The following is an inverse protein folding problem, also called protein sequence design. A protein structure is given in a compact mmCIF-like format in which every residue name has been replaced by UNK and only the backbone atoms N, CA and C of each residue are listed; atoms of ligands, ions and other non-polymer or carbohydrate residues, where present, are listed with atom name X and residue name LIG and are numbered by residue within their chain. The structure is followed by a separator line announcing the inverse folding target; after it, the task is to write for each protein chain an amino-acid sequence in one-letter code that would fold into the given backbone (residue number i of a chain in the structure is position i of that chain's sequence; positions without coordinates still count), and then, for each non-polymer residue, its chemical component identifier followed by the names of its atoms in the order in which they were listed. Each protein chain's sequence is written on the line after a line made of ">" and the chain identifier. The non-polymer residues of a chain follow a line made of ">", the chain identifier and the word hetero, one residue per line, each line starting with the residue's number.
data_IF_148045833565
#
_entry.id   IF_148045833565
#
_cell.length_a   1.000
_cell.length_b   1.000
_cell.length_c   1.000
_cell.angle_alpha   90.00
_cell.angle_beta   90.00
_cell.angle_gamma   90.00
#
_symmetry.space_group_name_H-M   'P 1'
#
loop_
_entity.id
_entity.type
_entity.pdbx_description
1 polymer ?
#
# COMPACT_ATOMS: atom_id res chain seq x y z
N UNK A 1 6.80 -10.86 -27.65
CA UNK A 1 5.59 -11.87 -27.09
C UNK A 1 4.52 -10.97 -27.16
N UNK A 2 3.53 -10.61 -27.81
CA UNK A 2 1.98 -9.75 -27.64
C UNK A 2 1.63 -10.24 -26.54
N UNK A 3 1.50 -9.43 -25.35
CA UNK A 3 0.65 -9.65 -24.19
C UNK A 3 -0.49 -8.86 -24.85
N UNK A 4 -1.52 -9.83 -24.80
CA UNK A 4 -2.98 -9.74 -24.80
C UNK A 4 -4.01 -8.86 -24.22
N UNK A 5 -4.53 -7.85 -25.01
CA UNK A 5 -5.29 -6.79 -24.60
C UNK A 5 -6.88 -7.28 -23.45
N UNK A 6 -6.55 -8.60 -23.72
CA UNK A 6 -8.08 -8.83 -22.54
C UNK A 6 -8.14 -10.59 -22.28
N UNK A 7 -7.17 -10.71 -21.55
CA UNK A 7 -7.47 -11.78 -20.71
C UNK A 7 -7.84 -11.28 -19.23
N UNK A 8 -9.48 -12.31 -19.12
CA UNK A 8 -10.08 -12.13 -18.18
C UNK A 8 -9.24 -12.98 -16.93
N UNK A 9 -8.46 -12.05 -15.92
CA UNK A 9 -7.59 -12.73 -15.01
C UNK A 9 -9.02 -12.82 -13.63
N UNK A 10 -9.13 -14.40 -13.47
CA UNK A 10 -10.26 -14.30 -12.57
C UNK A 10 -9.40 -13.84 -11.04
N UNK A 11 -9.07 -13.00 -11.14
CA UNK A 11 -8.47 -11.96 -9.79
C UNK A 11 -9.05 -12.56 -8.57
N UNK A 12 -9.33 -13.87 -8.36
CA UNK A 12 -10.31 -14.15 -6.99
C UNK A 12 -8.80 -13.70 -6.04
N UNK A 13 -8.87 -12.65 -5.36
CA UNK A 13 -7.93 -12.49 -4.31
C UNK A 13 -7.72 -13.03 -3.25
N UNK A 14 -7.02 -14.28 -3.17
CA UNK A 14 -6.89 -14.80 -1.99
C UNK A 14 -7.19 -14.33 -0.55
N UNK A 15 -7.81 -14.48 -0.27
CA UNK A 15 -7.56 -13.69 1.13
C UNK A 15 -6.52 -14.88 2.22
N UNK A 16 -5.56 -13.98 2.65
CA UNK A 16 -4.75 -14.44 3.74
C UNK A 16 -5.36 -14.10 4.97
N UNK A 17 -5.14 -14.95 6.03
CA UNK A 17 -5.54 -14.59 7.54
C UNK A 17 -4.32 -14.72 8.53
N UNK A 18 -3.56 -13.64 8.65
CA UNK A 18 -2.67 -13.88 9.90
C UNK A 18 -2.86 -13.01 10.86
N UNK A 19 -2.28 -12.13 12.12
CA UNK A 19 -1.04 -13.44 12.72
C UNK A 19 -1.02 -13.61 13.87
N UNK A 20 -2.34 -13.71 14.78
CA UNK A 20 -2.92 -14.24 15.83
C UNK A 20 -4.38 -15.02 15.74
N UNK A 21 -4.40 -15.97 16.34
CA UNK A 21 -5.10 -16.62 16.87
C UNK A 21 -6.43 -16.38 17.77
N UNK A 22 -5.92 -15.08 18.54
CA UNK A 22 -6.93 -14.43 19.23
C UNK A 22 -7.65 -13.10 18.71
N UNK A 23 -7.12 -12.74 17.43
CA UNK A 23 -7.37 -11.09 16.80
C UNK A 23 -7.29 -11.58 15.22
N UNK A 24 -7.78 -12.67 14.32
CA UNK A 24 -7.24 -12.53 12.99
C UNK A 24 -7.20 -11.41 12.23
N UNK A 25 -6.94 -11.24 11.38
CA UNK A 25 -6.94 -9.96 10.62
C UNK A 25 -7.08 -10.47 9.16
N UNK A 26 -7.57 -10.14 8.66
CA UNK A 26 -7.87 -10.30 6.50
C UNK A 26 -7.21 -9.38 6.40
N UNK A 27 -6.57 -10.18 4.93
CA UNK A 27 -5.09 -9.44 4.29
C UNK A 27 -5.16 -10.46 3.07
N UNK A 28 -5.45 -9.32 1.95
CA UNK A 28 -5.69 -9.69 0.78
C UNK A 28 -4.41 -10.15 0.33
N UNK A 29 -4.49 -11.06 -0.76
CA UNK A 29 -2.94 -11.31 -1.39
C UNK A 29 -3.47 -11.00 -2.59
N UNK A 30 -2.69 -9.14 -2.35
CA UNK A 30 -2.28 -8.81 -3.86
C UNK A 30 -1.10 -8.30 -4.60
N UNK A 31 -0.38 -9.49 -4.84
CA UNK A 31 1.17 -9.93 -4.96
C UNK A 31 0.61 -10.15 -6.58
N UNK A 32 0.06 -10.60 -6.84
CA UNK A 32 -0.69 -11.19 -8.46
C UNK A 32 -0.87 -9.61 -9.22
N UNK A 33 -1.67 -8.75 -8.30
CA UNK A 33 -2.45 -7.84 -8.64
C UNK A 33 -1.27 -6.32 -8.79
N UNK A 34 -0.43 -6.54 -8.08
CA UNK A 34 0.87 -4.73 -7.82
C UNK A 34 1.53 -5.61 -9.19
N UNK A 35 1.56 -6.91 -9.56
CA UNK A 35 2.63 -6.87 -10.90
C UNK A 35 2.11 -6.59 -12.08
N UNK A 36 0.73 -6.98 -11.87
CA UNK A 36 -0.01 -6.29 -12.86
C UNK A 36 -0.23 -4.78 -13.00
N UNK A 37 -0.50 -4.44 -11.87
CA UNK A 37 -0.91 -3.21 -12.14
C UNK A 37 0.54 -1.95 -12.13
N UNK A 38 0.13 -0.91 -12.78
CA UNK A 38 1.39 0.42 -12.95
C UNK A 38 1.09 1.09 -11.90
N UNK A 39 2.30 1.04 -10.86
CA UNK A 39 2.56 1.95 -9.55
C UNK A 39 2.27 3.38 -10.21
N UNK A 40 1.64 4.10 -9.61
CA UNK A 40 1.50 5.39 -9.76
C UNK A 40 2.43 6.16 -8.34
N UNK A 41 3.75 6.22 -8.43
CA UNK A 41 4.29 6.43 -7.34
C UNK A 41 3.85 8.41 -7.39
N UNK A 42 3.42 8.56 -6.09
CA UNK A 42 3.03 10.17 -5.39
C UNK A 42 4.47 10.64 -4.93
N UNK A 43 4.78 11.96 -5.39
CA UNK A 43 6.55 11.99 -5.04
C UNK A 43 6.43 12.34 -3.54
N UNK A 44 6.52 11.44 -3.06
CA UNK A 44 7.28 11.59 -1.21
C UNK A 44 8.37 12.62 -1.01
N UNK A 45 7.96 13.64 -0.67
CA UNK A 45 9.12 14.57 -0.66
C UNK A 45 9.99 13.97 0.50
N UNK A 46 10.97 15.02 0.34
CA UNK A 46 12.15 14.18 1.45
C UNK A 46 11.91 13.53 2.95
N UNK A 47 12.21 13.15 3.58
CA UNK A 47 11.56 13.16 5.08
C UNK A 47 12.18 14.24 6.09
N UNK A 48 13.92 14.76 5.30
CA UNK A 48 14.43 15.99 6.10
C UNK A 48 13.29 17.54 5.98
N UNK A 49 12.91 17.49 4.51
CA UNK A 49 11.71 18.94 4.63
C UNK A 49 10.44 18.96 5.19
N UNK A 50 10.03 17.53 5.61
CA UNK A 50 8.68 17.20 6.89
C UNK A 50 9.34 17.85 7.82
N UNK A 51 11.02 17.10 8.84
CA UNK A 51 11.47 17.30 9.87
C UNK A 51 11.85 18.47 10.00
N UNK A 52 12.42 19.40 9.33
CA UNK A 52 12.57 20.96 9.54
C UNK A 52 11.28 21.86 9.35
N UNK A 53 10.50 21.43 9.33
CA UNK A 53 8.95 22.17 9.44
C UNK A 53 8.35 21.61 10.93
N UNK A 54 8.67 20.66 11.10
CA UNK A 54 7.87 19.75 12.26
C UNK A 54 9.06 20.13 13.45
N UNK A 55 10.07 20.69 13.21
CA UNK A 55 11.18 21.40 14.45
C UNK A 55 11.12 22.51 14.82
N UNK A 56 10.21 23.42 14.00
CA UNK A 56 9.88 24.74 14.01
C UNK A 56 8.20 24.56 14.52
N UNK A 57 7.50 23.55 14.90
CA UNK A 57 6.21 23.59 14.97
C UNK A 57 6.43 23.85 16.46
N UNK A 58 5.39 25.00 17.10
CA UNK A 58 4.87 25.07 18.25
C UNK A 58 4.24 24.12 19.06
N UNK A 59 3.04 23.49 18.48
CA UNK A 59 2.38 22.25 19.04
C UNK A 59 2.30 21.30 18.20
N UNK A 60 2.34 19.98 18.19
CA UNK A 60 2.05 18.76 17.30
C UNK A 60 0.96 18.49 18.24
N UNK A 61 0.19 17.78 16.88
CA UNK A 61 -1.14 17.09 17.23
C UNK A 61 -1.12 15.96 16.16
N UNK A 62 -1.06 14.82 16.36
CA UNK A 62 -1.75 13.67 15.38
C UNK A 62 -2.91 13.32 15.50
N UNK A 63 -2.97 12.90 14.66
CA UNK A 63 -5.16 12.61 14.34
C UNK A 63 -4.96 10.96 14.39
N UNK A 64 -5.75 10.31 15.09
CA UNK A 64 -5.71 9.01 15.60
C UNK A 64 -6.60 7.98 14.81
#
# INVERSE_FOLDING_TARGET
>A
MNIGHNEIVETTTPILITWNEVNPRLYGDFRALNNYTKADRYLTPRINHSLDRLTKAKDITNMH
#
